data_IF_091115822956
#
_entry.id   IF_091115822956
#
_cell.length_a   1.000
_cell.length_b   1.000
_cell.length_c   1.000
_cell.angle_alpha   90.00
_cell.angle_beta   90.00
_cell.angle_gamma   90.00
#
_symmetry.space_group_name_H-M   'P 1'
#
loop_
_entity.id
_entity.type
_entity.pdbx_description
1 polymer ?
#
# COMPACT_ATOMS: atom_id res chain seq x y z
N UNK A 1 -5.22 8.10 8.49
CA UNK A 1 -5.25 6.16 9.35
C UNK A 1 -6.97 6.43 9.40
N UNK A 2 -7.90 5.93 8.79
CA UNK A 2 -8.96 5.86 9.00
C UNK A 2 -9.42 5.44 10.80
N UNK A 3 -10.69 5.97 11.38
CA UNK A 3 -10.97 5.43 12.56
C UNK A 3 -11.17 3.98 12.75
N UNK A 4 -11.96 3.21 11.25
CA UNK A 4 -11.93 1.74 10.80
C UNK A 4 -10.68 1.10 10.97
N UNK A 5 -9.82 1.71 10.51
CA UNK A 5 -8.29 1.32 10.39
C UNK A 5 -7.42 1.33 11.42
N UNK A 6 -8.23 2.14 12.50
CA UNK A 6 -7.31 1.98 13.87
C UNK A 6 -7.76 0.86 14.77
N UNK A 7 -9.31 1.00 14.39
CA UNK A 7 -10.15 0.29 15.17
C UNK A 7 -10.06 -1.14 14.65
N UNK A 8 -9.73 -1.53 13.03
CA UNK A 8 -9.34 -2.66 12.73
C UNK A 8 -8.13 -3.51 13.08
N UNK A 9 -7.33 -2.68 13.87
CA UNK A 9 -5.77 -3.03 14.07
C UNK A 9 -5.88 -3.47 15.70
N UNK A 10 -6.91 -2.68 16.41
CA UNK A 10 -6.95 -3.06 17.96
C UNK A 10 -7.59 -4.43 18.31
N UNK A 11 -8.41 -4.75 17.05
CA UNK A 11 -9.23 -5.55 17.39
C UNK A 11 -8.91 -7.06 16.50
N UNK A 12 -7.57 -6.59 15.98
CA UNK A 12 -6.29 -8.25 15.94
C UNK A 12 -5.79 -8.31 16.58
N UNK A 13 -5.36 -7.37 17.33
CA UNK A 13 -4.18 -7.52 18.60
C UNK A 13 -4.72 -9.09 19.49
N UNK A 14 -3.99 -9.84 19.66
CA UNK A 14 -4.15 -11.29 20.66
C UNK A 14 -4.34 -10.42 21.84
N UNK A 15 -5.33 -11.06 22.72
CA UNK A 15 -5.49 -11.52 24.05
C UNK A 15 -3.93 -11.30 24.90
N UNK A 16 -3.72 -10.17 25.90
CA UNK A 16 -2.46 -11.03 26.42
C UNK A 16 -2.05 -11.57 27.24
N UNK A 17 -3.24 -12.00 27.99
CA UNK A 17 -3.18 -13.84 28.80
C UNK A 17 -3.74 -14.65 27.98
N UNK A 18 -4.60 -15.04 27.63
CA UNK A 18 -5.17 -16.29 26.67
C UNK A 18 -4.68 -16.42 25.26
N UNK A 19 -3.93 -14.94 24.96
CA UNK A 19 -3.25 -15.14 23.43
C UNK A 19 -4.61 -15.59 22.28
N UNK A 20 -5.81 -15.39 22.65
CA UNK A 20 -7.01 -15.87 21.98
C UNK A 20 -7.05 -14.80 20.57
N UNK A 21 -7.45 -14.70 19.98
CA UNK A 21 -7.20 -13.83 18.36
C UNK A 21 -8.77 -14.10 18.31
N UNK A 22 -9.78 -14.68 18.41
CA UNK A 22 -11.22 -14.59 18.17
C UNK A 22 -12.03 -13.42 18.35
N UNK A 23 -12.41 -12.74 17.53
CA UNK A 23 -13.03 -11.34 17.96
C UNK A 23 -14.63 -11.59 18.63
N UNK A 24 -15.10 -12.62 18.47
CA UNK A 24 -16.23 -12.78 19.05
C UNK A 24 -16.31 -13.58 20.65
N UNK A 25 -15.13 -13.59 20.96
CA UNK A 25 -14.59 -13.84 22.12
C UNK A 25 -14.76 -12.49 22.84
N UNK A 26 -14.77 -11.44 22.43
CA UNK A 26 -14.60 -10.06 23.29
C UNK A 26 -15.30 -9.44 23.25
N UNK A 27 -15.79 -8.34 24.22
CA UNK A 27 -16.45 -7.14 23.86
C UNK A 27 -15.48 -5.95 24.01
N UNK A 28 -15.97 -5.03 23.49
CA UNK A 28 -14.99 -3.66 23.01
C UNK A 28 -16.02 -2.22 23.49
N UNK A 29 -15.42 -1.76 24.30
CA UNK A 29 -16.46 -0.60 24.72
C UNK A 29 -15.10 0.57 24.55
N UNK A 30 -16.05 1.81 24.08
CA UNK A 30 -15.25 2.84 23.11
C UNK A 30 -15.73 3.75 24.13
N UNK A 31 -15.02 5.15 24.61
CA UNK A 31 -15.23 6.22 24.72
C UNK A 31 -14.98 7.45 24.46
N UNK A 32 -15.01 8.51 24.11
CA UNK A 32 -14.29 9.64 23.07
C UNK A 32 -14.55 10.94 24.04
N UNK A 33 -13.35 11.41 24.20
CA UNK A 33 -13.38 12.76 25.00
C UNK A 33 -12.23 13.82 24.37
N UNK A 34 -13.21 14.88 23.90
CA UNK A 34 -12.42 15.75 23.25
C UNK A 34 -11.87 15.15 21.58
N UNK A 35 -10.49 14.98 21.93
CA UNK A 35 -9.71 14.20 20.76
C UNK A 35 -8.72 12.94 21.07
N UNK A 36 -9.28 12.08 22.48
CA UNK A 36 -9.23 11.50 23.05
C UNK A 36 -9.82 10.70 22.84
N UNK A 37 -9.37 9.11 21.87
CA UNK A 37 -10.25 7.63 21.93
C UNK A 37 -9.53 7.05 22.99
N UNK A 38 -10.29 6.52 23.59
CA UNK A 38 -10.45 5.19 24.45
C UNK A 38 -11.45 4.08 24.29
N UNK A 39 -10.17 2.98 23.77
CA UNK A 39 -11.29 1.53 23.83
C UNK A 39 -10.34 0.66 24.74
N UNK A 40 -11.75 -0.01 25.06
CA UNK A 40 -11.45 -1.22 26.03
C UNK A 40 -12.36 -2.51 25.78
N UNK A 41 -10.91 -3.17 25.59
CA UNK A 41 -11.08 -4.93 25.30
C UNK A 41 -11.36 -5.59 26.20
N UNK A 42 -12.68 -6.32 26.14
CA UNK A 42 -12.18 -7.23 27.49
C UNK A 42 -12.79 -8.99 26.82
N UNK A 43 -11.43 -9.40 27.33
CA UNK A 43 -12.02 -11.14 26.87
C UNK A 43 -12.89 -12.01 27.78
N UNK A 44 -13.68 -12.54 27.07
CA UNK A 44 -14.82 -13.32 27.90
C UNK A 44 -14.28 -14.28 28.35
N UNK A 45 -13.11 -15.24 27.84
CA UNK A 45 -12.77 -16.04 28.00
C UNK A 45 -12.00 -16.08 29.68
N UNK A 46 -10.86 -15.12 29.22
CA UNK A 46 -10.31 -15.02 30.74
C UNK A 46 -10.23 -13.93 31.95
N UNK A 47 -11.70 -12.99 31.15
CA UNK A 47 -12.25 -11.74 31.89
C UNK A 47 -10.95 -10.87 31.89
N UNK A 48 -9.59 -10.36 31.25
CA UNK A 48 -8.80 -9.55 31.15
C UNK A 48 -9.42 -8.74 30.21
N UNK A 49 -8.89 -7.30 31.37
CA UNK A 49 -9.37 -6.09 30.11
C UNK A 49 -8.33 -4.85 30.01
N UNK A 50 -8.02 -4.93 28.56
CA UNK A 50 -6.73 -4.39 27.92
C UNK A 50 -7.35 -2.52 27.55
N UNK A 51 -6.90 -1.80 27.64
CA UNK A 51 -6.68 -0.30 27.19
C UNK A 51 -5.81 -0.08 26.29
N UNK A 52 -6.49 0.38 25.30
CA UNK A 52 -5.92 1.00 24.15
C UNK A 52 -6.48 2.87 24.28
N UNK A 53 -5.45 3.87 24.06
CA UNK A 53 -5.44 4.94 24.36
C UNK A 53 -5.27 5.30 22.50
N UNK A 54 -5.23 6.31 21.32
CA UNK A 54 -4.56 7.44 20.62
C UNK A 54 -3.80 7.79 21.33
N UNK A 55 -3.73 8.50 22.71
CA UNK A 55 -2.87 9.66 23.21
C UNK A 55 -2.42 8.45 24.18
N UNK A 56 -0.58 9.29 24.21
CA UNK A 56 0.29 8.58 24.86
C UNK A 56 0.63 9.20 26.34
N UNK A 57 0.67 8.62 27.53
CA UNK A 57 0.86 9.23 28.72
C UNK A 57 1.32 10.61 29.12
N UNK A 58 2.27 10.92 28.18
CA UNK A 58 3.01 12.30 28.18
C UNK A 58 2.09 13.47 27.22
N UNK A 59 1.28 12.92 26.33
CA UNK A 59 0.84 14.03 25.08
C UNK A 59 -0.42 13.66 24.89
N UNK A 60 -1.35 14.68 25.72
CA UNK A 60 -2.71 14.39 25.36
C UNK A 60 -2.83 15.77 24.17
N UNK A 61 -3.75 15.46 23.12
CA UNK A 61 -4.05 16.02 22.22
C UNK A 61 -4.96 17.27 22.19
N UNK A 62 -6.00 16.99 23.53
CA UNK A 62 -6.41 17.78 23.58
C UNK A 62 -6.37 18.95 24.27
N UNK A 63 -4.48 18.73 25.38
CA UNK A 63 -3.86 20.21 25.47
C UNK A 63 -3.14 20.64 24.24
N UNK A 64 -2.78 19.95 23.01
CA UNK A 64 -2.31 20.62 22.08
C UNK A 64 -2.86 21.63 21.24
N UNK A 65 -4.60 20.86 21.24
CA UNK A 65 -5.07 21.54 20.76
C UNK A 65 -5.02 22.58 21.10
N UNK A 66 -5.47 23.27 22.71
CA UNK A 66 -5.67 24.30 23.74
C UNK A 66 -4.85 24.92 23.24
N UNK A 67 -3.94 24.78 23.57
CA UNK A 67 -2.43 25.37 23.34
C UNK A 67 -2.59 25.98 21.89
N UNK A 68 -2.69 25.20 20.63
CA UNK A 68 -2.48 26.23 19.52
C UNK A 68 -3.87 27.05 19.16
N UNK A 69 -5.13 26.73 19.43
CA UNK A 69 -6.24 27.33 19.91
C UNK A 69 -6.15 28.93 20.78
N UNK A 70 -5.49 28.82 21.60
CA UNK A 70 -5.04 29.67 22.86
C UNK A 70 -3.89 30.80 21.73
N UNK A 71 -2.76 30.25 21.43
CA UNK A 71 -1.95 31.09 20.73
C UNK A 71 -2.34 31.81 19.46
N UNK A 72 -3.06 30.60 18.45
CA UNK A 72 -3.57 31.03 17.43
C UNK A 72 -5.21 31.76 17.43
N UNK A 73 -5.42 32.03 19.00
CA UNK A 73 -6.87 32.75 19.12
C UNK A 73 -8.42 32.21 18.46
N UNK A 74 -7.92 30.91 17.90
CA UNK A 74 -9.37 30.43 17.48
C UNK A 74 -10.10 29.86 18.20
N UNK A 75 -11.16 29.25 18.06
CA UNK A 75 -11.98 28.53 18.93
C UNK A 75 -12.18 27.01 18.08
N UNK A 76 -12.97 26.17 19.59
CA UNK A 76 -12.24 24.93 19.10
C UNK A 76 -13.11 24.23 17.88
N UNK A 77 -14.30 24.94 17.29
CA UNK A 77 -14.78 25.26 16.05
C UNK A 77 -14.16 25.03 14.70
N UNK A 78 -13.72 26.33 15.35
CA UNK A 78 -12.83 26.59 13.75
C UNK A 78 -11.69 26.28 13.49
N UNK A 79 -11.02 25.47 14.65
CA UNK A 79 -10.13 24.56 14.76
C UNK A 79 -10.69 23.19 14.11
N UNK A 80 -11.24 22.63 14.54
CA UNK A 80 -12.31 21.54 14.04
C UNK A 80 -12.39 21.48 12.38
N UNK A 81 -13.11 22.65 11.92
CA UNK A 81 -13.61 23.10 10.55
C UNK A 81 -12.53 22.98 9.86
N UNK A 82 -10.85 23.86 10.23
CA UNK A 82 -9.96 23.93 9.60
C UNK A 82 -9.35 22.23 9.57
N UNK A 83 -9.15 21.76 10.21
CA UNK A 83 -9.11 20.02 10.39
C UNK A 83 -9.59 19.37 9.13
N UNK A 84 -11.34 19.72 9.48
CA UNK A 84 -12.20 18.88 8.26
C UNK A 84 -11.86 19.37 6.99
N UNK A 85 -11.67 20.76 6.00
CA UNK A 85 -11.46 21.21 5.27
C UNK A 85 -9.85 20.46 4.88
N UNK A 86 -9.05 20.17 5.70
CA UNK A 86 -7.46 19.60 4.82
C UNK A 86 -8.00 18.58 4.70
N UNK A 87 -8.40 17.60 5.30
CA UNK A 87 -8.88 16.52 5.44
C UNK A 87 -10.00 16.27 4.00
N UNK A 88 -10.84 16.99 3.62
CA UNK A 88 -11.35 17.10 2.51
C UNK A 88 -10.92 17.33 1.01
N UNK A 89 -10.10 18.46 1.29
CA UNK A 89 -8.84 18.76 0.24
C UNK A 89 -7.93 17.86 0.18
N UNK A 90 -7.41 17.23 1.02
CA UNK A 90 -6.64 16.16 1.01
C UNK A 90 -7.36 14.50 -0.17
N UNK A 91 -8.21 14.28 0.55
CA UNK A 91 -8.97 13.44 -0.34
C UNK A 91 -9.49 13.73 -1.65
N UNK A 92 -9.95 15.13 -1.99
CA UNK A 92 -10.02 15.53 -3.36
C UNK A 92 -8.88 15.26 -3.89
N UNK A 93 -7.50 15.92 -3.59
CA UNK A 93 -5.92 15.60 -4.09
C UNK A 93 -5.73 14.25 -4.28
N UNK A 94 -5.96 13.18 -3.82
CA UNK A 94 -5.46 11.86 -3.54
C UNK A 94 -6.72 11.49 -5.07
N UNK A 95 -8.04 11.65 -5.10
CA UNK A 95 -8.38 10.99 -5.61
C UNK A 95 -7.74 12.07 -7.67
N UNK A 96 -7.62 12.90 -7.42
CA UNK A 96 -7.20 13.75 -8.68
C UNK A 96 -5.77 13.04 -8.90
N UNK A 97 -5.14 13.18 -8.07
CA UNK A 97 -3.72 12.79 -8.33
C UNK A 97 -3.96 10.99 -9.21
N UNK A 98 -4.57 10.14 -9.01
CA UNK A 98 -4.79 8.67 -9.59
C UNK A 98 -5.71 8.82 -10.78
N UNK A 99 -6.31 9.61 -11.16
CA UNK A 99 -6.93 10.31 -11.97
C UNK A 99 -5.80 10.61 -13.59
N UNK A 100 -5.13 11.21 -13.09
CA UNK A 100 -4.41 11.98 -13.60
C UNK A 100 -3.11 10.89 -14.54
N UNK A 101 -2.55 10.44 -12.89
CA UNK A 101 -1.83 8.96 -13.40
C UNK A 101 -2.65 8.11 -14.37
N UNK A 102 -4.13 7.66 -14.16
CA UNK A 102 -4.67 7.14 -15.49
C UNK A 102 -4.73 7.80 -16.51
N UNK A 103 -4.35 9.08 -16.71
CA UNK A 103 -4.75 9.89 -18.14
C UNK A 103 -3.62 9.57 -18.54
N UNK A 104 -2.36 9.83 -17.72
CA UNK A 104 -0.92 9.33 -18.58
C UNK A 104 -0.61 8.28 -19.23
N UNK A 105 -0.92 7.30 -17.92
CA UNK A 105 -0.46 5.61 -17.98
C UNK A 105 -1.45 5.13 -19.59
N UNK A 106 -2.74 5.53 -20.08
CA UNK A 106 -3.55 4.67 -20.90
C UNK A 106 -2.65 4.86 -22.03
N UNK A 107 -2.39 6.54 -22.45
CA UNK A 107 -1.43 6.76 -24.02
C UNK A 107 0.11 6.20 -24.05
N UNK A 108 0.48 6.15 -23.03
CA UNK A 108 1.55 5.38 -23.01
C UNK A 108 1.74 4.07 -23.39
N UNK A 109 1.20 3.03 -22.71
CA UNK A 109 0.54 1.61 -22.58
C UNK A 109 -0.18 1.40 -24.35
N UNK A 110 -0.75 2.19 -24.66
CA UNK A 110 -1.23 2.17 -25.63
C UNK A 110 -0.50 2.32 -27.28
N UNK A 111 0.98 3.52 -27.03
CA UNK A 111 1.41 4.01 -27.69
C UNK A 111 2.75 2.60 -27.58
N UNK A 112 3.00 2.27 -26.42
CA UNK A 112 4.04 0.22 -26.31
C UNK A 112 3.56 -0.43 -27.04
N UNK A 113 2.31 -0.74 -27.07
CA UNK A 113 1.20 -1.59 -27.58
C UNK A 113 1.37 -1.34 -29.17
N UNK A 114 1.23 -0.20 -29.70
CA UNK A 114 1.33 0.13 -30.82
C UNK A 114 2.73 -0.13 -31.78
N UNK A 115 3.90 0.30 -31.06
CA UNK A 115 4.84 0.23 -31.32
C UNK A 115 5.75 -1.31 -31.65
N UNK A 116 5.15 -2.62 -30.06
CA UNK A 116 5.21 -3.64 -30.40
C UNK A 116 4.66 -4.30 -30.90
N UNK A 117 3.50 -3.74 -31.78
CA UNK A 117 2.93 -4.25 -33.00
C UNK A 117 3.32 -4.47 -33.96
N UNK A 118 4.01 -3.20 -34.18
CA UNK A 118 4.52 -2.58 -35.95
C UNK A 118 5.95 -3.08 -35.60
N UNK A 119 6.40 -3.39 -34.48
CA UNK A 119 7.80 -4.01 -35.07
C UNK A 119 7.58 -5.57 -35.08
N UNK A 120 6.77 -6.16 -34.39
CA UNK A 120 6.53 -7.82 -34.94
C UNK A 120 6.31 -7.42 -36.32
N UNK A 121 5.54 -7.23 -37.02
CA UNK A 121 4.88 -7.10 -38.75
C UNK A 121 5.73 -6.75 -39.14
N UNK A 122 6.92 -5.87 -38.90
CA UNK A 122 8.11 -5.91 -39.38
C UNK A 122 9.37 -7.08 -39.37
N UNK A 123 9.09 -7.52 -38.23
CA UNK A 123 10.10 -8.91 -38.22
C UNK A 123 9.51 -9.61 -38.84
N UNK A 124 8.26 -10.05 -39.39
CA UNK A 124 7.61 -11.39 -39.78
C UNK A 124 7.17 -11.13 -41.52
N UNK A 125 7.84 -9.79 -41.98
CA UNK A 125 7.88 -9.21 -43.03
C UNK A 125 8.98 -9.76 -43.98
N UNK A 126 10.06 -8.97 -42.98
CA UNK A 126 11.68 -9.47 -43.31
C UNK A 126 11.98 -11.11 -43.43
N UNK A 127 10.93 -11.70 -42.42
CA UNK A 127 11.02 -13.04 -42.12
C UNK A 127 10.54 -14.06 -43.40
N UNK A 128 9.84 -13.01 -43.95
CA UNK A 128 8.88 -14.05 -45.14
C UNK A 128 9.75 -13.43 -46.42
N UNK A 129 10.26 -12.65 -46.40
CA UNK A 129 11.62 -12.53 -47.51
C UNK A 129 12.66 -13.32 -47.19
N UNK A 130 13.11 -12.99 -46.31
CA UNK A 130 13.97 -14.13 -46.22
C UNK A 130 13.67 -15.67 -46.32
N UNK A 131 12.63 -16.23 -46.18
CA UNK A 131 12.43 -17.53 -46.77
C UNK A 131 11.91 -17.53 -48.22
N UNK A 132 11.41 -16.36 -48.52
CA UNK A 132 11.42 -16.26 -50.52
C UNK A 132 12.52 -16.13 -51.00
N UNK A 133 13.21 -15.67 -50.43
CA UNK A 133 14.80 -15.68 -50.41
C UNK A 133 15.68 -16.96 -49.85
N UNK A 134 15.21 -18.41 -50.57
CA UNK A 134 16.00 -19.72 -50.67
C UNK A 134 17.63 -18.83 -49.68
N UNK A 135 18.39 -19.33 -48.55
CA UNK A 135 19.47 -19.40 -48.15
C UNK A 135 19.13 -19.83 -46.50
N UNK A 136 18.79 -21.45 -46.31
CA UNK A 136 19.27 -21.78 -45.63
C UNK A 136 20.45 -21.15 -44.67
N UNK A 137 19.90 -20.36 -43.14
CA UNK A 137 20.55 -19.87 -42.92
C UNK A 137 20.00 -20.04 -41.55
N UNK A 138 20.52 -21.04 -40.37
CA UNK A 138 20.21 -21.25 -39.21
C UNK A 138 20.14 -20.02 -38.23
N UNK A 139 18.70 -19.47 -37.59
CA UNK A 139 18.90 -18.80 -37.32
C UNK A 139 19.35 -18.73 -35.55
N UNK A 140 20.81 -18.12 -35.00
CA UNK A 140 21.39 -18.23 -33.54
C UNK A 140 20.49 -17.62 -32.62
N UNK A 141 19.27 -18.23 -32.04
CA UNK A 141 18.29 -17.86 -30.86
C UNK A 141 19.80 -18.26 -29.96
N UNK A 142 20.28 -16.53 -29.74
CA UNK A 142 21.17 -16.34 -28.51
C UNK A 142 19.61 -15.66 -27.56
N UNK A 143 19.49 -16.53 -26.35
CA UNK A 143 18.75 -15.50 -24.93
C UNK A 143 19.77 -14.79 -24.57
N UNK A 144 19.65 -13.54 -24.83
CA UNK A 144 20.01 -12.21 -24.42
C UNK A 144 20.00 -12.49 -22.57
N UNK A 145 20.26 -13.31 -22.10
CA UNK A 145 20.01 -13.15 -20.60
C UNK A 145 20.22 -12.08 -19.66
N UNK A 146 20.71 -11.30 -20.01
CA UNK A 146 21.26 -9.86 -19.80
C UNK A 146 20.64 -9.03 -18.60
N UNK A 147 18.90 -9.91 -18.77
CA UNK A 147 18.01 -9.01 -17.63
C UNK A 147 17.54 -9.54 -16.44
N UNK A 148 18.44 -10.66 -15.87
CA UNK A 148 17.70 -11.43 -14.77
C UNK A 148 18.66 -11.51 -13.95
N UNK A 149 20.11 -10.41 -14.32
CA UNK A 149 21.35 -11.01 -13.71
C UNK A 149 21.00 -10.23 -12.32
N UNK A 150 20.40 -9.34 -11.72
CA UNK A 150 20.30 -9.06 -10.78
C UNK A 150 19.98 -9.33 -9.28
N UNK A 151 18.83 -10.80 -9.14
CA UNK A 151 18.50 -11.29 -7.84
C UNK A 151 18.82 -12.78 -8.19
N UNK A 152 19.75 -12.88 -7.10
CA UNK A 152 20.57 -14.73 -7.00
C UNK A 152 21.43 -14.53 -7.24
N UNK A 153 23.24 -14.41 -7.29
CA UNK A 153 24.16 -14.64 -7.60
C UNK A 153 24.99 -15.48 -6.70
N UNK A 154 23.47 -16.35 -5.86
CA UNK A 154 24.63 -17.07 -4.94
C UNK A 154 24.23 -18.91 -5.19
N UNK A 155 23.39 -19.26 -6.55
CA UNK A 155 23.35 -21.18 -6.36
C UNK A 155 23.20 -21.60 -7.57
N UNK A 156 24.16 -21.03 -8.34
CA UNK A 156 24.78 -22.20 -9.22
C UNK A 156 26.10 -22.50 -9.12
N UNK A 157 26.10 -23.62 -8.10
CA UNK A 157 26.80 -24.58 -7.96
C UNK A 157 25.93 -25.88 -8.64
N UNK A 158 26.82 -26.07 -9.44
CA UNK A 158 26.59 -28.13 -10.17
C UNK A 158 27.18 -27.72 -11.12
N UNK A 159 28.62 -28.38 -11.55
CA UNK A 159 28.99 -28.97 -12.98
C UNK A 159 29.05 -30.18 -12.25
N UNK A 160 28.45 -31.67 -12.57
CA UNK A 160 29.02 -32.53 -12.57
C UNK A 160 29.44 -33.07 -13.91
N UNK A 161 30.67 -33.31 -14.31
CA UNK A 161 31.75 -34.00 -15.32
C UNK A 161 31.11 -35.55 -15.54
N UNK A 162 30.12 -36.36 -15.89
CA UNK A 162 30.65 -37.62 -16.08
C UNK A 162 31.80 -37.64 -17.18
N UNK A 163 33.12 -38.55 -16.92
CA UNK A 163 34.07 -39.07 -17.44
C UNK A 163 33.51 -40.44 -18.34
#
# INVERSE_FOLDING_TARGET
MSISHYLSILLSLPCSDCHDIIVSNRTFYTTVVGFNLTCIIKCLLCKTSMQYSNEDSDIKYSHLIAGATLTGRMNRNSFQTALATIEVTNQCSKRSYHNYQNHMYKPIIESAKQSSKTILLEILDHLKEIYLLKQEKVLPIGFDCSWSYSRNAHQASVFRKYS
#
